data_IF_320327591480
#
_entry.id   IF_320327591480
#
_cell.length_a   1.000
_cell.length_b   1.000
_cell.length_c   1.000
_cell.angle_alpha   90.00
_cell.angle_beta   90.00
_cell.angle_gamma   90.00
#
_symmetry.space_group_name_H-M   'P 1'
#
loop_
_entity.id
_entity.type
_entity.pdbx_description
1 polymer ?
#
# COMPACT_ATOMS: atom_id res chain seq x y z
N UNK A 1 -24.74 10.92 36.97
CA UNK A 1 -25.02 10.91 35.37
C UNK A 1 -24.18 12.06 34.94
N UNK A 2 -23.73 13.20 35.12
CA UNK A 2 -23.02 14.25 33.76
C UNK A 2 -21.20 13.46 34.21
N UNK A 3 -20.78 13.35 35.47
CA UNK A 3 -19.08 12.76 35.61
C UNK A 3 -18.86 11.30 34.76
N UNK A 4 -19.98 10.45 34.70
CA UNK A 4 -20.37 8.92 34.06
C UNK A 4 -20.52 9.66 32.27
N UNK A 5 -21.05 10.36 31.69
CA UNK A 5 -21.15 10.91 30.52
C UNK A 5 -19.55 11.44 29.70
N UNK A 6 -19.23 12.76 30.67
CA UNK A 6 -17.77 13.09 30.17
C UNK A 6 -16.71 12.21 30.25
N UNK A 7 -16.53 10.70 31.43
CA UNK A 7 -15.57 10.18 31.19
C UNK A 7 -15.85 9.14 30.24
N UNK A 8 -16.96 8.51 29.56
CA UNK A 8 -17.09 8.20 28.56
C UNK A 8 -16.66 9.19 26.84
N UNK A 9 -17.33 10.24 27.04
CA UNK A 9 -16.48 10.59 25.52
C UNK A 9 -14.86 11.03 25.96
N UNK A 10 -14.56 11.04 27.01
CA UNK A 10 -12.92 11.08 26.94
C UNK A 10 -12.37 10.04 26.87
N UNK A 11 -12.78 8.73 27.04
CA UNK A 11 -11.99 7.82 26.33
C UNK A 11 -12.42 7.09 25.04
N UNK A 12 -13.78 7.60 24.76
CA UNK A 12 -13.83 7.46 22.87
C UNK A 12 -13.15 8.20 22.52
N UNK A 13 -13.02 9.84 22.98
CA UNK A 13 -11.45 10.53 22.09
C UNK A 13 -10.17 9.89 22.41
N UNK A 14 -9.94 9.76 23.22
CA UNK A 14 -8.20 8.46 23.68
C UNK A 14 -8.08 7.69 22.52
N UNK A 15 -9.52 7.04 22.34
CA UNK A 15 -9.64 5.74 21.62
C UNK A 15 -9.08 5.81 20.04
N UNK A 16 -9.76 7.74 19.73
CA UNK A 16 -9.68 7.98 18.07
C UNK A 16 -8.24 8.61 17.96
N UNK A 17 -7.46 9.03 18.66
CA UNK A 17 -5.87 9.66 19.21
C UNK A 17 -5.16 8.27 18.92
N UNK A 18 -5.44 7.28 19.46
CA UNK A 18 -4.54 6.09 19.66
C UNK A 18 -4.84 5.35 18.30
N UNK A 19 -5.65 5.57 17.26
CA UNK A 19 -6.03 4.87 15.98
C UNK A 19 -5.07 5.87 15.19
N UNK A 20 -5.43 7.61 15.68
CA UNK A 20 -4.56 8.05 14.24
C UNK A 20 -3.04 8.06 14.68
N UNK A 21 -2.83 7.31 15.64
CA UNK A 21 -1.37 7.46 15.98
C UNK A 21 -0.76 6.05 15.28
N UNK A 22 -1.42 4.74 15.61
CA UNK A 22 -1.40 3.85 14.92
C UNK A 22 -1.32 4.21 13.46
N UNK A 23 -2.00 4.68 12.75
CA UNK A 23 -1.98 5.16 11.37
C UNK A 23 -0.18 6.02 10.91
N UNK A 24 -0.43 7.01 11.72
CA UNK A 24 1.08 7.53 11.34
C UNK A 24 2.19 6.56 12.02
N UNK A 25 2.19 6.04 12.85
CA UNK A 25 3.40 5.18 12.84
C UNK A 25 3.63 4.17 12.01
N UNK A 26 2.63 3.30 11.69
CA UNK A 26 2.72 2.47 10.94
C UNK A 26 2.87 3.10 9.04
N UNK A 27 2.54 4.20 8.79
CA UNK A 27 2.71 4.99 7.65
C UNK A 27 4.80 5.35 7.66
N UNK A 28 5.01 6.01 8.35
CA UNK A 28 6.11 6.20 8.85
C UNK A 28 7.10 5.02 8.65
N UNK A 29 6.37 4.09 9.46
CA UNK A 29 7.65 2.73 9.26
C UNK A 29 7.26 2.32 7.79
N UNK A 30 6.86 2.44 7.20
CA UNK A 30 6.95 2.09 5.48
C UNK A 30 8.31 3.08 5.13
N UNK A 31 8.94 4.30 5.48
CA UNK A 31 9.62 5.11 4.86
C UNK A 31 8.57 6.54 3.94
N UNK A 32 7.45 6.47 4.68
CA UNK A 32 6.93 7.60 4.07
C UNK A 32 6.87 8.93 5.46
N UNK A 33 6.89 10.02 4.89
CA UNK A 33 7.18 11.14 5.62
C UNK A 33 5.51 11.51 6.33
N UNK A 34 5.70 11.50 7.66
CA UNK A 34 4.74 12.03 8.67
C UNK A 34 3.87 13.45 8.41
N UNK A 35 4.62 14.23 7.18
CA UNK A 35 4.19 15.27 6.68
C UNK A 35 3.27 15.87 6.12
N UNK A 36 3.01 14.39 5.19
CA UNK A 36 1.87 14.17 3.92
C UNK A 36 0.85 13.69 4.48
N UNK A 37 0.69 13.16 5.73
CA UNK A 37 -0.38 12.82 6.49
C UNK A 37 -1.21 14.22 7.02
N UNK A 38 -2.57 14.12 7.63
CA UNK A 38 -3.30 15.37 7.78
C UNK A 38 -2.69 15.84 9.82
N UNK A 39 -2.50 16.89 9.72
CA UNK A 39 -2.33 17.23 11.16
C UNK A 39 -2.89 16.51 12.06
N UNK A 40 -1.89 16.05 13.34
CA UNK A 40 -2.70 15.83 14.25
C UNK A 40 -3.50 17.23 15.38
N UNK A 41 -4.72 16.36 15.30
CA UNK A 41 -5.55 17.16 16.48
C UNK A 41 -4.69 16.61 17.92
N UNK A 42 -4.15 17.34 18.47
CA UNK A 42 -4.28 17.60 19.88
C UNK A 42 -5.45 17.63 21.15
N UNK A 43 -5.72 16.90 21.76
CA UNK A 43 -6.89 17.12 22.34
C UNK A 43 -6.39 17.77 23.59
N UNK A 44 -7.17 19.00 24.36
CA UNK A 44 -7.04 19.65 25.11
C UNK A 44 -7.71 19.09 26.72
N UNK A 45 -6.79 19.69 27.56
CA UNK A 45 -7.03 18.74 29.05
C UNK A 45 -8.24 18.46 29.11
N UNK A 46 -9.20 19.23 28.88
CA UNK A 46 -10.87 19.08 28.96
C UNK A 46 -11.25 19.29 27.55
N UNK A 47 -12.07 17.93 27.10
CA UNK A 47 -12.55 17.85 25.68
C UNK A 47 -14.08 19.04 26.22
N UNK A 48 -14.00 19.69 24.92
CA UNK A 48 -15.45 20.63 24.21
C UNK A 48 -16.09 19.74 23.47
N UNK A 49 -17.64 20.03 23.29
CA UNK A 49 -18.13 19.42 22.23
C UNK A 49 -18.11 19.07 21.10
N UNK A 50 -17.45 20.22 20.50
CA UNK A 50 -16.46 20.14 19.05
C UNK A 50 -15.36 19.37 18.89
N UNK A 51 -14.89 18.40 19.88
CA UNK A 51 -13.29 17.98 19.86
C UNK A 51 -13.59 16.60 19.28
N UNK A 52 -15.21 16.21 19.84
CA UNK A 52 -15.48 14.54 19.23
C UNK A 52 -15.61 14.46 17.75
N UNK A 53 -16.45 15.86 17.14
CA UNK A 53 -16.54 16.30 15.49
C UNK A 53 -15.23 16.47 14.95
N UNK A 54 -14.17 17.21 15.48
CA UNK A 54 -12.68 17.12 14.78
C UNK A 54 -12.13 16.17 14.50
N UNK A 55 -12.30 15.28 15.83
CA UNK A 55 -11.42 14.21 15.72
C UNK A 55 -12.09 12.79 14.92
N UNK A 56 -13.14 12.83 14.40
CA UNK A 56 -13.76 11.90 13.85
C UNK A 56 -13.48 12.50 12.44
N UNK A 57 -13.34 14.01 12.12
CA UNK A 57 -13.02 14.72 10.52
C UNK A 57 -11.48 14.03 10.50
N UNK A 58 -10.78 14.42 11.27
CA UNK A 58 -9.39 14.11 11.16
C UNK A 58 -9.13 12.51 11.26
N UNK A 59 -9.81 11.48 11.53
CA UNK A 59 -9.79 10.19 11.32
C UNK A 59 -9.61 10.09 10.21
N UNK A 60 -10.80 10.34 9.48
CA UNK A 60 -11.68 9.69 8.39
C UNK A 60 -10.55 10.41 6.93
N UNK A 61 -9.72 11.38 7.34
CA UNK A 61 -8.87 12.10 6.42
C UNK A 61 -7.79 11.34 6.58
N UNK A 62 -7.07 10.88 8.19
CA UNK A 62 -5.90 9.66 7.68
C UNK A 62 -6.81 8.55 7.51
N UNK A 63 -7.81 8.22 7.08
CA UNK A 63 -7.70 7.02 7.04
C UNK A 63 -8.31 7.06 5.12
N UNK A 64 -8.61 8.20 4.91
CA UNK A 64 -8.72 8.64 3.56
C UNK A 64 -7.43 8.30 2.85
N UNK A 65 -6.16 9.06 3.17
CA UNK A 65 -4.67 8.85 2.87
C UNK A 65 -4.46 7.39 2.81
N UNK A 66 -4.36 6.51 3.86
CA UNK A 66 -4.57 5.28 3.63
C UNK A 66 -4.67 4.61 2.15
N UNK A 67 -6.05 4.89 1.89
CA UNK A 67 -6.23 4.36 0.30
C UNK A 67 -5.37 4.90 -0.81
N UNK A 68 -4.93 5.84 -0.51
CA UNK A 68 -3.36 5.92 -2.03
C UNK A 68 -2.54 5.56 -1.62
N UNK A 69 -2.38 4.60 -0.58
CA UNK A 69 -1.20 3.55 0.12
C UNK A 69 -1.04 2.23 -1.15
N UNK A 70 -0.66 1.69 -1.55
CA UNK A 70 -0.74 0.55 -2.16
C UNK A 70 0.16 -0.95 -1.47
N UNK A 71 -1.45 -0.78 -0.83
CA UNK A 71 -1.67 -1.98 0.51
C UNK A 71 -2.07 -3.00 -0.09
N UNK A 72 -2.60 -3.43 -1.03
CA UNK A 72 -2.91 -4.37 -2.20
C UNK A 72 -2.22 -4.88 -2.79
N UNK A 73 -2.46 -6.35 -2.62
CA UNK A 73 -1.64 -7.49 -3.70
C UNK A 73 -1.87 -7.26 -4.96
N UNK A 74 -0.97 -6.97 -5.63
CA UNK A 74 -0.94 -6.77 -7.34
C UNK A 74 -1.87 -8.24 -8.14
N UNK A 75 -2.37 -9.16 -7.73
CA UNK A 75 -2.78 -10.55 -7.96
C UNK A 75 -4.14 -10.79 -6.60
N UNK A 76 -4.58 -11.46 -7.32
CA UNK A 76 -5.39 -12.55 -6.38
C UNK A 76 -4.74 -13.61 -5.57
N UNK A 77 -4.32 -14.23 -6.68
CA UNK A 77 -3.72 -15.83 -6.66
C UNK A 77 -2.36 -15.46 -6.68
N UNK A 78 -1.80 -15.98 -5.67
CA UNK A 78 0.34 -16.12 -5.99
C UNK A 78 0.78 -16.30 -4.43
N UNK A 79 2.23 -17.01 -4.81
CA UNK A 79 3.09 -17.55 -3.99
C UNK A 79 4.34 -16.19 -4.33
N UNK A 80 4.90 -15.99 -3.18
CA UNK A 80 6.14 -15.33 -3.34
C UNK A 80 7.46 -16.55 -3.99
N UNK A 81 7.84 -16.20 -5.15
CA UNK A 81 8.78 -17.28 -5.39
C UNK A 81 10.37 -16.75 -4.99
N UNK A 82 10.47 -14.92 -5.44
CA UNK A 82 11.82 -14.75 -4.62
C UNK A 82 11.52 -13.28 -3.75
N UNK A 83 12.20 -13.09 -2.69
CA UNK A 83 12.17 -12.38 -1.59
C UNK A 83 13.03 -11.26 -2.62
N UNK A 84 12.63 -9.78 -1.85
CA UNK A 84 13.16 -8.60 -2.06
C UNK A 84 14.59 -8.93 -0.86
N UNK A 85 15.22 -8.04 -1.57
CA UNK A 85 17.19 -7.55 -0.50
C UNK A 85 18.37 -8.57 -1.69
N UNK A 86 19.31 -8.72 -0.85
CA UNK A 86 20.36 -9.95 -1.09
C UNK A 86 19.96 -11.18 -1.75
N UNK A 87 20.87 -11.56 -2.88
CA UNK A 87 19.97 -12.70 -3.61
C UNK A 87 21.38 -13.55 -4.07
N UNK A 88 21.86 -14.69 -3.85
CA UNK A 88 22.29 -14.64 -5.09
C UNK A 88 21.67 -15.48 -6.62
N UNK A 89 22.42 -14.78 -7.97
CA UNK A 89 22.37 -14.88 -9.05
C UNK A 89 21.65 -16.27 -9.44
N UNK A 90 20.57 -17.30 -9.44
CA UNK A 90 20.63 -18.54 -9.46
C UNK A 90 21.66 -18.38 -11.48
N UNK A 91 21.94 -18.36 -12.17
CA UNK A 91 22.84 -18.76 -12.94
C UNK A 91 24.48 -18.17 -12.93
N UNK A 92 24.60 -16.94 -12.22
CA UNK A 92 26.12 -16.48 -12.18
C UNK A 92 26.21 -17.26 -10.47
N UNK A 93 25.81 -17.61 -9.70
CA UNK A 93 26.16 -17.18 -8.53
C UNK A 93 26.64 -15.82 -7.22
N UNK A 94 26.54 -14.85 -8.18
CA UNK A 94 26.96 -13.32 -7.85
C UNK A 94 25.96 -13.22 -7.10
N UNK A 95 25.98 -12.40 -6.07
CA UNK A 95 25.09 -11.70 -5.22
C UNK A 95 24.54 -10.43 -5.56
N UNK A 96 23.72 -10.42 -5.98
CA UNK A 96 22.71 -9.08 -6.30
C UNK A 96 21.38 -8.55 -5.59
N UNK A 97 21.40 -7.19 -5.83
CA UNK A 97 20.13 -6.88 -4.68
C UNK A 97 18.91 -7.13 -5.97
N UNK A 98 17.87 -7.44 -5.09
CA UNK A 98 16.75 -7.73 -5.59
C UNK A 98 15.68 -6.46 -5.41
N UNK A 99 15.32 -5.27 -6.48
CA UNK A 99 14.46 -4.23 -6.10
C UNK A 99 13.01 -4.61 -5.56
N UNK A 100 12.73 -5.51 -5.84
CA UNK A 100 11.16 -6.06 -6.14
C UNK A 100 10.86 -7.20 -5.28
N UNK A 101 9.85 -7.90 -5.07
CA UNK A 101 9.22 -9.21 -5.21
C UNK A 101 8.78 -10.13 -6.32
N UNK A 102 8.90 -11.05 -6.62
CA UNK A 102 8.83 -12.16 -7.39
C UNK A 102 7.54 -12.84 -7.13
N UNK A 103 6.11 -12.69 -7.61
CA UNK A 103 5.32 -13.54 -7.58
C UNK A 103 4.74 -13.94 -8.46
N UNK A 104 5.05 -15.75 -8.21
CA UNK A 104 4.55 -16.36 -9.23
C UNK A 104 2.95 -16.62 -9.28
N UNK A 105 2.06 -16.80 -9.91
CA UNK A 105 0.70 -17.31 -10.20
C UNK A 105 0.37 -17.94 -11.89
N UNK A 106 -0.93 -18.05 -11.93
CA UNK A 106 -1.52 -18.23 -13.15
C UNK A 106 -1.12 -17.71 -14.16
N UNK A 107 -0.88 -18.60 -15.27
CA UNK A 107 -0.22 -17.68 -16.42
C UNK A 107 -1.73 -16.73 -16.70
N UNK A 108 -0.76 -15.87 -17.50
CA UNK A 108 -2.13 -14.35 -17.89
C UNK A 108 -3.16 -14.19 -16.67
N UNK A 109 -2.45 -14.61 -15.59
CA UNK A 109 -3.42 -13.80 -14.18
C UNK A 109 -3.79 -12.34 -14.14
N UNK A 110 -5.27 -11.84 -13.90
CA UNK A 110 -5.03 -10.25 -14.32
C UNK A 110 -3.96 -9.89 -13.17
N UNK A 111 -2.53 -8.21 -13.32
CA UNK A 111 -1.96 -7.73 -12.76
C UNK A 111 -3.07 -6.74 -12.52
N UNK A 112 -3.43 -6.05 -11.41
CA UNK A 112 -4.05 -4.80 -10.73
C UNK A 112 -3.45 -3.69 -10.60
N UNK A 113 -3.10 -2.57 -10.08
CA UNK A 113 -3.16 -1.18 -9.69
C UNK A 113 -3.36 -1.81 -8.00
N UNK A 114 -2.44 -1.55 -7.07
CA UNK A 114 -2.76 -1.91 -5.99
C UNK A 114 -3.13 -0.47 -4.91
N UNK A 115 -3.11 0.51 -5.66
CA UNK A 115 -3.74 1.95 -4.80
C UNK A 115 -3.84 2.11 -6.39
N UNK A 116 -4.95 3.79 -6.24
CA UNK A 116 -5.22 4.74 -6.93
C UNK A 116 -3.66 5.55 -7.53
N UNK A 117 -3.36 5.89 -8.76
CA UNK A 117 -2.50 6.87 -9.45
C UNK A 117 -2.14 7.17 -10.55
N UNK A 118 -1.56 7.74 -11.74
CA UNK A 118 -1.40 7.93 -12.82
C UNK A 118 -0.36 6.55 -13.77
N UNK A 119 -0.54 6.50 -14.56
CA UNK A 119 0.80 5.44 -15.41
C UNK A 119 1.64 6.60 -16.01
N UNK A 120 2.70 5.88 -15.42
CA UNK A 120 4.20 7.14 -15.60
C UNK A 120 4.78 6.45 -16.85
N UNK A 121 5.04 5.43 -16.57
CA UNK A 121 5.18 4.34 -18.18
C UNK A 121 4.10 3.05 -18.61
N UNK A 122 4.17 2.90 -19.74
CA UNK A 122 3.77 1.44 -20.30
C UNK A 122 4.28 1.01 -21.52
N UNK A 123 4.91 0.46 -21.59
CA UNK A 123 6.12 0.01 -22.64
C UNK A 123 6.91 -1.37 -22.80
N UNK A 124 7.56 -1.28 -23.36
CA UNK A 124 8.72 -2.41 -23.49
C UNK A 124 10.25 -1.60 -22.64
N UNK A 125 11.10 -2.89 -21.65
CA UNK A 125 12.02 -1.93 -21.24
C UNK A 125 13.18 -3.12 -20.83
N UNK A 126 14.09 -2.89 -21.20
CA UNK A 126 15.07 -3.89 -21.17
C UNK A 126 14.77 -5.45 -20.63
N UNK A 127 15.98 -5.35 -19.66
CA UNK A 127 15.50 -6.46 -18.21
C UNK A 127 14.15 -6.63 -18.33
N UNK A 128 13.36 -5.57 -17.98
CA UNK A 128 11.96 -5.85 -17.13
C UNK A 128 10.79 -6.58 -18.35
N UNK A 129 10.91 -6.23 -19.35
CA UNK A 129 9.82 -6.75 -20.48
C UNK A 129 9.20 -5.90 -20.31
N UNK A 130 7.74 -6.15 -20.85
CA UNK A 130 6.70 -5.65 -20.95
C UNK A 130 6.60 -4.88 -19.42
N UNK A 131 6.43 -3.41 -18.95
CA UNK A 131 6.39 -3.07 -18.14
C UNK A 131 5.33 -1.76 -17.62
N UNK A 132 4.30 -1.71 -16.61
CA UNK A 132 3.95 -1.10 -16.02
C UNK A 132 4.54 -0.12 -14.78
N UNK A 133 4.80 1.29 -14.48
CA UNK A 133 4.78 2.42 -13.65
C UNK A 133 3.54 2.96 -13.64
N UNK A 134 3.09 2.79 -12.42
CA UNK A 134 2.38 4.10 -11.69
C UNK A 134 2.55 4.59 -10.32
N UNK A 135 2.66 6.19 -11.16
CA UNK A 135 2.74 7.04 -9.71
C UNK A 135 1.69 7.25 -9.07
N UNK A 136 1.91 6.60 -7.81
CA UNK A 136 0.80 7.39 -6.52
C UNK A 136 0.63 8.31 -5.69
N UNK A 137 0.01 8.50 -4.17
CA UNK A 137 0.44 9.96 -3.63
C UNK A 137 1.75 9.52 -2.96
N UNK A 138 2.22 10.55 -2.03
CA UNK A 138 3.04 10.59 -0.97
C UNK A 138 4.29 9.91 -1.92
N UNK A 139 4.62 10.50 -2.96
CA UNK A 139 6.14 10.33 -4.05
C UNK A 139 6.32 8.41 -3.97
N UNK A 140 4.90 7.41 -4.04
CA UNK A 140 5.19 6.44 -4.31
C UNK A 140 4.96 5.77 -5.42
N UNK A 141 6.02 5.41 -6.11
CA UNK A 141 5.85 4.51 -7.62
C UNK A 141 5.66 3.03 -7.14
N UNK A 142 4.98 2.17 -8.00
CA UNK A 142 4.85 0.84 -8.12
C UNK A 142 5.24 0.43 -9.78
N UNK A 143 5.90 -0.55 -9.23
CA UNK A 143 6.69 -1.35 -10.77
C UNK A 143 5.95 -2.97 -11.09
N UNK A 144 5.38 -3.02 -12.38
CA UNK A 144 4.73 -4.15 -12.90
C UNK A 144 5.79 -4.64 -13.84
N UNK A 145 6.39 -5.28 -13.69
CA UNK A 145 7.29 -6.47 -14.92
C UNK A 145 6.82 -7.49 -15.39
N UNK A 146 7.50 -8.07 -16.87
CA UNK A 146 7.66 -9.20 -17.08
C UNK A 146 6.07 -9.61 -17.75
N UNK A 147 5.38 -8.70 -18.08
CA UNK A 147 3.59 -8.99 -18.28
C UNK A 147 3.79 -9.40 -19.81
N UNK A 148 3.17 -10.59 -19.93
CA UNK A 148 2.42 -11.09 -21.29
C UNK A 148 1.76 -10.04 -22.05
N UNK A 149 1.18 -8.69 -21.54
CA UNK A 149 -0.16 -8.03 -22.04
C UNK A 149 0.03 -6.84 -20.65
N UNK A 150 -0.03 -5.07 -21.75
CA UNK A 150 -0.15 -4.08 -21.19
C UNK A 150 -1.86 -3.64 -21.50
N UNK A 151 -2.74 -3.33 -20.64
CA UNK A 151 -4.03 -3.09 -21.05
C UNK A 151 -4.18 -1.32 -20.66
N UNK A 152 -3.42 -0.63 -20.00
CA UNK A 152 -3.25 1.24 -20.15
C UNK A 152 -2.16 1.47 -20.76
N UNK A 153 -2.27 2.82 -20.75
CA UNK A 153 -1.75 3.66 -21.26
C UNK A 153 -1.16 4.67 -20.68
N UNK A 154 -0.03 5.47 -21.18
CA UNK A 154 0.89 6.62 -20.30
C UNK A 154 0.07 7.82 -19.96
N UNK A 155 -0.34 7.94 -18.34
CA UNK A 155 -1.02 9.45 -18.38
C UNK A 155 -2.64 9.14 -18.04
N UNK A 156 -2.88 7.51 -18.02
CA UNK A 156 -3.98 7.14 -17.73
C UNK A 156 -4.33 7.47 -16.31
N UNK A 157 -4.98 7.75 -15.58
CA UNK A 157 -5.25 7.74 -14.32
C UNK A 157 -6.35 6.35 -14.00
N UNK A 158 -5.85 5.81 -12.99
CA UNK A 158 -5.81 4.62 -12.75
C UNK A 158 -6.76 4.29 -10.94
N UNK A 159 -7.73 3.32 -10.76
CA UNK A 159 -8.45 3.66 -9.41
C UNK A 159 -7.67 2.45 -8.92
N UNK A 160 -7.83 2.00 -7.81
CA UNK A 160 -7.42 0.66 -7.06
C UNK A 160 -8.12 -0.41 -7.81
N UNK A 161 -7.71 -1.45 -7.95
CA UNK A 161 -7.66 -2.77 -8.37
C UNK A 161 -8.30 -2.89 -10.14
N UNK A 162 -7.86 -1.69 -10.63
CA UNK A 162 -7.89 -1.56 -11.93
C UNK A 162 -7.03 -2.54 -12.90
N UNK A 163 -7.70 -3.64 -13.23
CA UNK A 163 -6.77 -4.20 -14.43
C UNK A 163 -5.22 -2.90 -15.22
N UNK A 164 -4.04 -3.55 -15.18
CA UNK A 164 -3.15 -3.03 -15.95
C UNK A 164 -2.23 -3.75 -16.89
N UNK A 165 -2.71 -5.14 -16.75
CA UNK A 165 -2.38 -5.80 -17.73
C UNK A 165 -2.64 -7.33 -17.64
N UNK A 166 -1.73 -8.53 -17.74
CA UNK A 166 -1.68 -9.58 -17.57
C UNK A 166 -0.24 -10.17 -17.27
N UNK A 167 -0.09 -11.16 -16.34
CA UNK A 167 1.26 -11.60 -16.01
C UNK A 167 1.51 -12.33 -16.86
N UNK A 168 2.80 -12.67 -17.10
CA UNK A 168 4.00 -13.16 -18.33
C UNK A 168 5.44 -13.36 -17.71
N UNK A 169 5.89 -13.53 -18.71
CA UNK A 169 7.47 -14.22 -18.79
C UNK A 169 8.17 -13.27 -19.73
N UNK A 170 7.89 -12.07 -20.01
CA UNK A 170 8.59 -10.70 -20.96
C UNK A 170 9.97 -10.83 -20.38
N UNK A 171 10.63 -10.27 -21.20
CA UNK A 171 11.99 -9.82 -21.20
C UNK A 171 13.42 -10.61 -19.83
N UNK A 172 14.03 -10.35 -19.05
CA UNK A 172 14.76 -11.21 -18.39
C UNK A 172 14.47 -11.95 -17.28
N UNK A 173 13.37 -13.26 -18.08
CA UNK A 173 12.49 -13.97 -16.61
C UNK A 173 13.46 -15.11 -17.12
N UNK A 174 13.25 -16.43 -15.81
CA UNK A 174 13.61 -17.24 -16.23
C UNK A 174 12.24 -18.15 -15.71
N UNK A 175 11.21 -18.28 -16.05
CA UNK A 175 9.77 -18.14 -15.28
C UNK A 175 8.52 -17.50 -15.26
N UNK A 176 7.91 -18.52 -15.41
CA UNK A 176 6.08 -17.20 -15.19
C UNK A 176 6.22 -16.57 -13.76
N UNK A 177 6.21 -15.27 -14.00
CA UNK A 177 5.81 -14.74 -12.97
C UNK A 177 5.88 -13.04 -12.78
N UNK A 178 5.06 -12.14 -11.89
CA UNK A 178 5.03 -11.11 -11.70
C UNK A 178 6.38 -10.34 -11.16
N UNK A 179 6.78 -9.69 -11.90
CA UNK A 179 8.29 -8.63 -10.85
C UNK A 179 7.48 -7.35 -10.50
N UNK A 180 7.29 -7.01 -9.07
CA UNK A 180 6.79 -6.41 -8.43
C UNK A 180 7.56 -5.13 -7.49
N UNK A 181 7.79 -4.36 -7.81
CA UNK A 181 8.79 -3.13 -7.28
C UNK A 181 7.46 -2.11 -6.07
N UNK A 182 7.77 -2.01 -5.29
CA UNK A 182 7.30 -0.22 -4.73
C UNK A 182 8.37 0.32 -4.07
N UNK A 183 8.74 1.57 -4.66
CA UNK A 183 9.44 3.17 -4.24
C UNK A 183 8.59 3.55 -3.47
N UNK A 184 9.78 4.44 -2.10
CA UNK A 184 9.13 5.59 -1.96
C UNK A 184 10.03 6.46 -2.22
N UNK A 185 10.08 7.54 -2.70
CA UNK A 185 10.99 8.86 -2.84
C UNK A 185 11.97 8.59 -4.01
N UNK A 186 11.63 7.55 -5.14
CA UNK A 186 12.36 6.77 -5.43
C UNK A 186 13.88 5.86 -4.63
N UNK A 187 13.59 5.24 -3.47
CA UNK A 187 14.00 4.36 -2.63
C UNK A 187 13.43 2.97 -2.94
N UNK A 188 13.60 1.99 -3.19
CA UNK A 188 13.32 0.92 -2.93
C UNK A 188 13.12 0.35 -1.84
N UNK A 189 11.55 -0.23 -1.70
CA UNK A 189 11.14 -0.53 -0.67
C UNK A 189 10.43 -2.01 -0.46
N UNK A 190 11.24 -3.02 0.76
CA UNK A 190 10.42 -4.46 0.93
C UNK A 190 8.50 -4.31 0.36
N UNK A 191 8.32 -4.89 -0.61
CA UNK A 191 6.61 -5.12 -0.80
C UNK A 191 5.73 -5.67 -0.23
N UNK A 192 6.36 -6.59 0.54
CA UNK A 192 5.86 -7.79 1.16
C UNK A 192 5.29 -6.68 2.83
N UNK A 193 6.03 -5.73 3.12
CA UNK A 193 5.51 -4.94 4.18
C UNK A 193 4.67 -4.19 3.80
N UNK A 194 4.69 -3.30 2.91
CA UNK A 194 2.98 -3.02 2.17
C UNK A 194 1.58 -3.87 2.37
N UNK A 195 2.28 -5.02 1.86
CA UNK A 195 0.85 -6.29 1.56
C UNK A 195 0.67 -6.45 2.95
N UNK A 196 1.56 -6.72 4.04
CA UNK A 196 1.62 -7.42 5.12
C UNK A 196 0.89 -6.10 6.39
N UNK A 197 0.75 -5.04 6.19
CA UNK A 197 0.21 -3.58 6.32
C UNK A 197 -0.86 -3.36 6.06
N UNK A 198 -1.46 -4.04 5.09
CA UNK A 198 -2.59 -3.49 4.42
C UNK A 198 -3.67 -4.72 5.22
N UNK A 199 -3.37 -5.97 5.00
CA UNK A 199 -3.62 -7.27 5.90
C UNK A 199 -3.99 -6.98 7.10
N UNK A 200 -3.50 -6.44 7.94
CA UNK A 200 -3.58 -5.66 9.30
C UNK A 200 -4.63 -4.90 9.91
N UNK A 201 -4.45 -4.05 8.88
CA UNK A 201 -5.30 -2.73 8.72
C UNK A 201 -7.13 -3.00 8.46
N UNK A 202 -6.63 -4.07 7.56
CA UNK A 202 -8.13 -4.72 7.17
C UNK A 202 -8.85 -5.39 8.05
N UNK A 203 -7.80 -6.28 8.65
CA UNK A 203 -8.64 -7.39 10.02
C UNK A 203 -9.16 -5.83 11.14
N UNK A 204 -7.82 -5.20 11.33
CA UNK A 204 -7.97 -4.66 12.89
C UNK A 204 -10.21 -3.56 12.48
N UNK A 205 -9.88 -2.80 11.17
CA UNK A 205 -10.88 -2.59 10.38
C UNK A 205 -12.46 -3.31 10.51
N UNK A 206 -12.63 -4.58 10.48
CA UNK A 206 -13.27 -5.91 10.58
C UNK A 206 -13.37 -6.01 11.80
N UNK A 207 -12.94 -6.35 12.88
CA UNK A 207 -12.98 -6.48 13.90
C UNK A 207 -13.65 -4.88 15.19
N UNK A 208 -13.59 -4.03 14.53
CA UNK A 208 -14.01 -3.14 15.07
C UNK A 208 -15.39 -2.74 14.47
N UNK A 209 -15.51 -3.07 13.64
CA UNK A 209 -17.39 -2.86 13.17
C UNK A 209 -18.07 -3.56 14.19
N UNK A 210 -17.61 -5.58 14.40
CA UNK A 210 -18.57 -6.01 14.94
C UNK A 210 -18.63 -6.10 16.39
N UNK A 211 -17.28 -5.15 16.85
CA UNK A 211 -17.60 -4.37 18.63
C UNK A 211 -19.11 -3.31 18.68
N UNK A 212 -19.24 -2.86 17.57
CA UNK A 212 -19.60 -1.74 16.99
C UNK A 212 -21.48 -2.05 17.22
N UNK A 213 -21.61 -3.61 17.25
CA UNK A 213 -22.96 -4.35 17.16
C UNK A 213 -23.41 -4.44 18.33
N UNK A 214 -22.93 -4.77 19.13
CA UNK A 214 -23.17 -5.35 20.64
C UNK A 214 -23.25 -4.29 21.32
#
# INVERSE_FOLDING_TARGET
PLVTEAARTRKMLLALEQEIDYIRATVTGLGISAEVLPSQIQLASMPKDDDFKNMMVNLAEHRAALRKIPFKPPMLYFYISSDYGNRKHPKTGKVAFHHGVDLAGTWQENVRATAPGTVIYAGTEGSFGKVVRVQHAFGIVTTYAHLARITVRLGDYIGENHVIGKMGNTGRSVGMHLHYEVRVNNKSIDPVKFMTVGRQISVAGELRQSNLVD
#
